data_IF_502914581744
#
_entry.id   IF_502914581744
#
_cell.length_a   1.000
_cell.length_b   1.000
_cell.length_c   1.000
_cell.angle_alpha   90.00
_cell.angle_beta   90.00
_cell.angle_gamma   90.00
#
_symmetry.space_group_name_H-M   'P 1'
#
loop_
_entity.id
_entity.type
_entity.pdbx_description
1 polymer ?
#
# COMPACT_ATOMS: atom_id res chain seq x y z
N UNK A 1 8.70 -30.15 22.56
CA UNK A 1 8.26 -29.19 21.59
C UNK A 1 8.38 -27.85 21.58
N UNK A 2 7.71 -27.24 22.89
CA UNK A 2 8.10 -25.81 22.93
C UNK A 2 9.67 -25.23 23.03
N UNK A 3 10.40 -26.24 23.91
CA UNK A 3 11.54 -25.86 23.78
C UNK A 3 12.70 -25.75 22.63
N UNK A 4 12.27 -26.15 21.97
CA UNK A 4 13.02 -26.65 20.53
C UNK A 4 11.98 -25.05 19.96
N UNK A 5 10.80 -24.82 19.64
CA UNK A 5 10.32 -23.56 19.15
C UNK A 5 11.21 -21.82 19.20
N UNK A 6 11.57 -22.14 21.18
CA UNK A 6 12.35 -21.27 21.46
C UNK A 6 13.93 -20.96 21.22
N UNK A 7 14.13 -21.96 21.07
CA UNK A 7 16.04 -22.40 20.31
C UNK A 7 15.74 -21.78 19.03
N UNK A 8 14.61 -21.80 17.90
CA UNK A 8 15.24 -21.77 17.03
C UNK A 8 14.60 -20.12 16.82
N UNK A 9 13.97 -19.84 17.30
CA UNK A 9 13.59 -18.28 17.78
C UNK A 9 14.81 -17.72 17.89
N UNK A 10 15.39 -18.05 19.18
CA UNK A 10 17.31 -17.61 19.90
C UNK A 10 18.12 -17.49 18.73
N UNK A 11 18.07 -18.58 18.02
CA UNK A 11 19.20 -19.00 17.05
C UNK A 11 18.96 -17.90 15.98
N UNK A 12 17.58 -17.88 15.24
CA UNK A 12 16.94 -16.82 14.08
C UNK A 12 17.55 -15.69 14.80
N UNK A 13 17.51 -15.28 15.89
CA UNK A 13 17.58 -13.68 16.10
C UNK A 13 19.16 -13.36 16.56
N UNK A 14 19.90 -14.64 16.97
CA UNK A 14 21.40 -14.37 17.14
C UNK A 14 22.20 -14.27 15.61
N UNK A 15 21.52 -14.92 13.89
CA UNK A 15 21.92 -15.10 13.29
C UNK A 15 21.77 -13.91 12.41
N UNK A 16 20.95 -13.13 13.18
CA UNK A 16 20.55 -12.07 12.53
C UNK A 16 21.72 -10.42 12.57
N UNK A 17 21.88 -10.76 14.03
CA UNK A 17 22.53 -9.74 14.56
C UNK A 17 24.05 -9.55 14.06
N UNK A 18 24.51 -10.69 13.72
CA UNK A 18 25.92 -10.95 13.37
C UNK A 18 26.11 -10.91 11.79
N UNK A 19 25.33 -11.36 11.00
CA UNK A 19 25.62 -11.84 9.34
C UNK A 19 25.04 -10.33 8.91
N UNK A 20 25.16 -10.10 7.43
CA UNK A 20 24.68 -9.26 5.97
C UNK A 20 23.57 -9.57 6.26
N UNK A 21 22.05 -8.87 6.06
CA UNK A 21 21.33 -9.84 5.85
C UNK A 21 20.64 -10.53 4.73
N UNK A 22 21.99 -9.94 3.14
CA UNK A 22 20.97 -10.85 2.23
C UNK A 22 22.00 -12.35 2.31
N UNK A 23 22.73 -12.78 3.06
CA UNK A 23 23.51 -14.09 3.66
C UNK A 23 22.55 -14.61 4.41
N UNK A 24 21.59 -14.18 5.69
CA UNK A 24 20.68 -14.46 6.07
C UNK A 24 19.35 -14.85 5.43
N UNK A 25 18.82 -14.00 4.07
CA UNK A 25 17.64 -14.48 3.76
C UNK A 25 17.94 -15.39 2.47
N UNK A 26 19.49 -15.20 2.06
CA UNK A 26 19.65 -16.79 1.22
C UNK A 26 19.52 -17.92 1.68
N UNK A 27 20.29 -18.03 2.97
CA UNK A 27 20.22 -19.44 3.86
C UNK A 27 19.12 -19.75 4.31
N UNK A 28 18.04 -18.79 4.86
CA UNK A 28 16.65 -19.28 5.03
C UNK A 28 15.98 -19.91 3.70
N UNK A 29 16.22 -19.23 2.59
CA UNK A 29 16.27 -19.37 1.22
C UNK A 29 16.63 -20.93 0.55
N UNK A 30 17.77 -21.43 1.12
CA UNK A 30 17.99 -22.88 0.48
C UNK A 30 17.18 -23.74 1.87
N UNK A 31 16.65 -23.56 2.67
CA UNK A 31 16.02 -24.09 3.64
C UNK A 31 14.45 -24.58 3.66
N UNK A 32 14.38 -24.15 2.21
CA UNK A 32 12.97 -23.98 2.28
C UNK A 32 12.52 -24.96 1.24
N UNK A 33 11.39 -26.06 0.71
CA UNK A 33 10.87 -27.02 0.41
C UNK A 33 11.39 -26.57 -1.54
N UNK A 34 11.82 -26.78 -2.63
CA UNK A 34 11.67 -26.48 -3.89
C UNK A 34 10.63 -25.97 -3.94
N UNK A 35 9.41 -26.27 -4.23
CA UNK A 35 8.26 -25.68 -4.11
C UNK A 35 8.36 -24.16 -3.68
N UNK A 36 8.56 -24.19 -2.22
CA UNK A 36 8.67 -22.68 -1.90
C UNK A 36 9.31 -22.11 -1.91
N UNK A 37 10.79 -22.40 -2.39
CA UNK A 37 11.91 -21.79 -3.16
C UNK A 37 11.21 -21.00 -4.38
N UNK A 38 10.16 -21.50 -5.26
CA UNK A 38 9.64 -21.35 -6.64
C UNK A 38 8.74 -20.19 -6.21
N UNK A 39 8.10 -20.68 -5.06
CA UNK A 39 7.14 -19.31 -5.07
C UNK A 39 7.67 -18.22 -4.60
N UNK A 40 8.53 -18.09 -3.74
CA UNK A 40 9.71 -16.52 -3.57
C UNK A 40 9.98 -16.04 -4.85
N UNK A 41 10.53 -16.94 -5.60
CA UNK A 41 11.06 -16.30 -6.84
C UNK A 41 10.14 -16.19 -7.89
N UNK A 42 8.62 -16.38 -8.04
CA UNK A 42 7.64 -16.34 -8.48
C UNK A 42 7.33 -14.59 -8.14
N UNK A 43 7.27 -14.63 -6.41
CA UNK A 43 6.60 -13.45 -6.21
C UNK A 43 7.64 -12.35 -6.67
N UNK A 44 8.79 -12.11 -6.20
CA UNK A 44 9.65 -11.45 -6.79
C UNK A 44 9.59 -10.96 -8.39
N UNK A 45 9.38 -12.16 -9.27
CA UNK A 45 9.53 -11.52 -10.37
C UNK A 45 7.71 -11.19 -10.64
N UNK A 46 7.06 -11.36 -9.93
CA UNK A 46 5.88 -10.76 -9.72
C UNK A 46 6.05 -9.21 -9.97
N UNK A 47 6.55 -8.72 -8.66
CA UNK A 47 7.08 -7.60 -7.89
C UNK A 47 7.87 -6.96 -9.35
N UNK A 48 9.00 -6.86 -9.73
CA UNK A 48 9.61 -6.54 -10.73
C UNK A 48 8.70 -6.23 -12.18
N UNK A 49 8.24 -7.16 -12.61
CA UNK A 49 7.18 -7.14 -13.33
C UNK A 49 6.24 -6.08 -12.98
N UNK A 50 5.74 -5.63 -11.50
CA UNK A 50 4.52 -4.45 -11.63
C UNK A 50 5.36 -3.34 -11.07
N UNK A 51 6.85 -3.46 -10.88
CA UNK A 51 7.44 -2.25 -10.84
C UNK A 51 7.82 -1.81 -12.18
N UNK A 52 8.02 -2.55 -13.42
CA UNK A 52 8.05 -2.38 -14.53
C UNK A 52 7.31 -1.80 -15.60
N UNK A 53 6.08 -2.47 -14.76
CA UNK A 53 4.27 -1.99 -15.74
C UNK A 53 3.42 -1.10 -15.06
N UNK A 54 4.11 -0.92 -13.74
CA UNK A 54 3.73 0.45 -13.07
C UNK A 54 4.73 1.61 -13.58
N UNK A 55 5.15 1.68 -14.56
CA UNK A 55 5.35 3.18 -15.59
C UNK A 55 4.26 3.73 -16.20
N UNK A 56 2.47 4.18 -15.13
CA UNK A 56 2.10 5.24 -14.98
C UNK A 56 3.19 5.88 -15.41
N UNK A 57 3.00 7.28 -16.70
CA UNK A 57 4.05 7.75 -17.27
C UNK A 57 4.00 8.95 -15.82
N UNK A 58 4.94 8.91 -14.88
CA UNK A 58 5.10 9.87 -13.59
C UNK A 58 5.88 10.86 -14.07
N UNK A 59 6.52 11.10 -15.38
CA UNK A 59 7.12 11.97 -15.93
C UNK A 59 6.68 13.10 -15.58
N UNK A 60 5.66 13.47 -15.23
CA UNK A 60 4.93 14.62 -15.12
C UNK A 60 3.94 14.97 -13.91
N UNK A 61 4.11 13.93 -12.71
CA UNK A 61 3.11 13.75 -11.53
C UNK A 61 4.27 14.31 -10.36
N UNK A 62 3.62 16.19 -9.79
CA UNK A 62 4.15 16.29 -9.38
C UNK A 62 3.72 15.29 -7.69
N UNK A 63 5.05 15.56 -6.60
CA UNK A 63 4.88 14.70 -5.61
C UNK A 63 3.94 15.69 -4.69
N UNK A 64 3.61 15.06 -3.77
CA UNK A 64 2.34 15.46 -2.52
C UNK A 64 2.98 16.61 -1.89
N UNK A 65 4.02 16.70 -1.71
CA UNK A 65 5.21 17.95 -1.09
C UNK A 65 4.72 19.08 -2.00
N UNK A 66 5.49 19.11 -3.57
CA UNK A 66 4.98 19.63 -4.30
C UNK A 66 3.59 20.31 -5.13
N UNK A 67 2.54 19.44 -4.57
CA UNK A 67 1.10 19.82 -4.98
C UNK A 67 1.31 20.62 -3.98
N UNK A 68 1.48 20.71 -2.22
CA UNK A 68 1.12 21.43 -1.46
C UNK A 68 1.53 22.66 -1.65
N UNK A 69 2.46 22.55 -2.47
CA UNK A 69 3.66 24.19 -2.88
C UNK A 69 2.88 25.22 -3.60
N UNK A 70 1.60 24.40 -4.19
CA UNK A 70 1.03 25.06 -5.31
C UNK A 70 0.11 25.83 -4.58
N UNK A 71 -0.05 27.38 -5.72
CA UNK A 71 -1.61 28.10 -5.37
C UNK A 71 -2.61 26.97 -5.63
N UNK A 72 -3.92 27.73 -4.14
CA UNK A 72 -5.02 27.04 -4.23
C UNK A 72 -5.71 26.86 -5.74
N UNK A 73 -5.41 27.98 -6.50
CA UNK A 73 -6.26 28.25 -7.82
C UNK A 73 -5.58 27.35 -9.12
N UNK A 74 -4.52 26.51 -8.58
CA UNK A 74 -3.66 25.15 -9.45
C UNK A 74 -4.00 24.17 -8.91
N UNK A 75 -4.18 23.54 -7.83
CA UNK A 75 -4.76 22.68 -7.27
C UNK A 75 -5.59 21.65 -7.83
N UNK A 76 -6.77 23.03 -8.11
CA UNK A 76 -7.90 21.96 -8.18
C UNK A 76 -7.79 21.13 -9.78
N UNK A 77 -6.76 21.97 -10.20
CA UNK A 77 -6.28 21.34 -12.04
C UNK A 77 -5.88 19.68 -12.04
N UNK A 78 -5.52 19.50 -11.30
CA UNK A 78 -4.87 18.28 -11.31
C UNK A 78 -5.80 17.42 -11.13
N UNK A 79 -6.74 17.59 -10.69
CA UNK A 79 -8.25 17.15 -10.79
C UNK A 79 -9.12 16.49 -12.14
N UNK A 80 -8.75 17.87 -12.95
CA UNK A 80 -9.59 17.79 -13.97
C UNK A 80 -9.58 16.58 -14.97
N UNK A 81 -8.66 15.90 -14.74
CA UNK A 81 -9.21 14.56 -15.89
C UNK A 81 -9.81 13.17 -15.27
N UNK A 82 -9.52 13.82 -13.92
CA UNK A 82 -11.07 12.55 -13.13
C UNK A 82 -12.09 12.83 -12.73
N UNK A 83 -12.31 14.29 -13.06
CA UNK A 83 -13.69 14.66 -12.63
C UNK A 83 -15.12 13.75 -13.15
N UNK A 84 -14.76 13.74 -14.58
CA UNK A 84 -15.82 13.19 -15.46
C UNK A 84 -16.00 11.73 -15.15
N UNK A 85 -14.98 11.00 -14.67
CA UNK A 85 -14.76 9.48 -14.61
C UNK A 85 -15.40 9.19 -12.97
N UNK A 86 -14.65 10.03 -12.06
CA UNK A 86 -15.69 10.48 -10.72
C UNK A 86 -17.40 10.44 -10.65
N UNK A 87 -17.45 11.76 -11.58
CA UNK A 87 -19.13 11.79 -11.48
C UNK A 87 -19.79 10.87 -12.36
N UNK A 88 -19.36 10.04 -13.23
CA UNK A 88 -19.93 8.33 -13.57
C UNK A 88 -19.97 8.16 -12.27
N UNK A 89 -19.29 7.42 -11.82
CA UNK A 89 -18.69 6.73 -10.56
C UNK A 89 -19.86 7.10 -9.57
N UNK A 90 -20.17 8.39 -9.38
CA UNK A 90 -21.50 8.53 -8.26
C UNK A 90 -22.49 8.22 -8.93
N UNK A 91 -22.93 8.21 -9.86
CA UNK A 91 -24.26 8.04 -10.92
C UNK A 91 -25.10 6.39 -10.50
N UNK A 92 -23.53 5.23 -10.79
CA UNK A 92 -23.85 4.20 -11.33
C UNK A 92 -23.59 3.23 -9.44
N UNK A 93 -22.81 4.19 -8.57
CA UNK A 93 -22.38 3.55 -7.44
C UNK A 93 -23.62 3.89 -6.11
N UNK A 94 -24.41 3.41 -5.82
CA UNK A 94 -25.24 3.86 -4.94
C UNK A 94 -24.28 3.83 -3.24
N UNK A 95 -23.67 2.76 -3.58
CA UNK A 95 -22.76 3.18 -2.23
C UNK A 95 -21.93 4.74 -1.93
N UNK A 96 -22.04 4.77 -3.16
CA UNK A 96 -20.97 6.59 -3.25
C UNK A 96 -21.59 7.61 -2.84
N UNK A 97 -23.31 7.58 -2.44
CA UNK A 97 -23.99 8.43 -2.00
C UNK A 97 -25.01 8.01 -0.92
N UNK A 98 -24.24 7.02 0.04
CA UNK A 98 -25.02 6.60 1.27
C UNK A 98 -24.96 7.91 1.98
N UNK A 99 -24.07 8.31 1.72
CA UNK A 99 -23.91 9.93 2.80
C UNK A 99 -24.94 10.84 3.06
N UNK A 100 -25.69 11.21 2.13
CA UNK A 100 -26.62 11.77 2.64
C UNK A 100 -27.89 11.05 3.40
N UNK A 101 -27.86 9.92 4.27
CA UNK A 101 -28.60 9.50 4.92
C UNK A 101 -28.39 10.26 6.64
N UNK A 102 -27.59 11.07 6.94
CA UNK A 102 -27.21 11.39 7.83
C UNK A 102 -27.92 12.52 7.75
N UNK A 103 -29.28 12.17 8.42
CA UNK A 103 -30.57 13.38 8.45
C UNK A 103 -29.97 14.34 9.59
N UNK A 104 -29.80 16.11 9.05
CA UNK A 104 -29.24 17.27 9.96
C UNK A 104 -30.18 17.21 11.21
N UNK A 105 -30.69 16.36 11.92
CA UNK A 105 -31.81 16.86 13.42
C UNK A 105 -30.68 16.62 14.53
N UNK A 106 -29.35 16.31 14.59
CA UNK A 106 -28.58 16.09 15.76
C UNK A 106 -27.58 17.21 15.84
N UNK A 107 -27.59 18.59 15.34
CA UNK A 107 -27.03 19.68 15.53
C UNK A 107 -27.80 20.71 16.62
N UNK A 108 -28.88 20.48 16.81
CA UNK A 108 -29.63 20.78 18.16
C UNK A 108 -28.63 20.85 19.31
N UNK A 109 -27.63 21.88 19.48
CA UNK A 109 -26.85 22.06 20.43
C UNK A 109 -27.90 23.10 21.89
N UNK A 110 -28.43 21.91 22.73
CA UNK A 110 -29.61 22.39 23.30
C UNK A 110 -28.93 23.55 23.90
N UNK A 111 -29.65 25.07 23.97
CA UNK A 111 -29.76 26.01 24.60
C UNK A 111 -30.68 25.72 25.97
N UNK A 112 -29.85 25.35 27.28
CA UNK A 112 -30.56 25.66 28.53
C UNK A 112 -29.36 25.98 29.46
#
# INVERSE_FOLDING_TARGET
MLTFFYQLEMDFMTTITNNNIEQVILDNLKLLPPEKQQEVLDFIQFIQHKLNHSQVNYNNQLSLKEIARLPIVERHKLLTPSIDKTAEDFLNDPELTEFFILDGEDWETGDE
#
